data_IF_843659824040
#
_entry.id   IF_843659824040
#
_cell.length_a   1.000
_cell.length_b   1.000
_cell.length_c   1.000
_cell.angle_alpha   90.00
_cell.angle_beta   90.00
_cell.angle_gamma   90.00
#
_symmetry.space_group_name_H-M   'P 1'
#
loop_
_entity.id
_entity.type
_entity.pdbx_description
1 polymer ?
#
# COMPACT_ATOMS: atom_id res chain seq x y z
N UNK A 1 13.60 50.48 21.19
CA UNK A 1 14.79 49.94 20.09
C UNK A 1 14.42 51.53 19.03
N UNK A 2 15.60 51.11 18.30
CA UNK A 2 15.21 52.68 17.09
C UNK A 2 14.22 52.49 16.45
N UNK A 3 13.54 51.52 15.91
CA UNK A 3 12.85 51.38 14.45
C UNK A 3 11.59 50.00 15.43
N UNK A 4 10.21 50.05 14.99
CA UNK A 4 9.24 49.22 15.43
C UNK A 4 9.50 48.15 14.23
N UNK A 5 8.52 47.06 15.10
CA UNK A 5 9.21 45.52 13.84
C UNK A 5 7.97 45.68 12.68
N UNK A 6 6.68 46.28 12.81
CA UNK A 6 6.37 46.66 11.50
C UNK A 6 6.99 47.28 9.92
N UNK A 7 7.98 48.40 10.83
CA UNK A 7 9.14 49.33 10.04
C UNK A 7 10.22 48.61 9.42
N UNK A 8 10.05 47.42 10.18
CA UNK A 8 11.63 46.61 9.75
C UNK A 8 10.86 45.48 9.03
N UNK A 9 10.17 45.57 8.89
CA UNK A 9 9.25 43.96 8.01
C UNK A 9 8.93 45.01 6.96
N UNK A 10 8.44 46.10 6.99
CA UNK A 10 8.14 47.13 5.44
C UNK A 10 9.51 47.12 4.88
N UNK A 11 10.71 47.35 5.64
CA UNK A 11 12.28 47.78 4.80
C UNK A 11 12.73 46.49 4.71
N UNK A 12 12.61 45.40 5.16
CA UNK A 12 12.71 43.95 4.73
C UNK A 12 12.29 43.40 3.09
N UNK A 13 10.67 43.06 3.49
CA UNK A 13 9.63 43.53 2.37
C UNK A 13 10.16 44.21 1.11
N UNK A 14 10.54 45.62 1.16
CA UNK A 14 11.05 46.54 -0.08
C UNK A 14 12.27 46.04 -0.52
N UNK A 15 13.27 45.21 0.28
CA UNK A 15 14.93 44.38 -0.48
C UNK A 15 14.93 43.26 -0.59
N UNK A 16 12.94 42.95 -1.26
CA UNK A 16 12.70 41.54 -1.85
C UNK A 16 13.07 40.81 -1.07
N UNK A 17 13.27 40.81 0.30
CA UNK A 17 13.25 39.27 1.32
C UNK A 17 12.13 38.85 1.34
N UNK A 18 12.10 37.61 1.44
CA UNK A 18 10.87 37.00 1.60
C UNK A 18 10.86 35.58 2.61
N UNK A 19 10.21 35.63 4.08
CA UNK A 19 10.32 35.01 5.00
C UNK A 19 8.90 34.67 5.79
N UNK A 20 8.96 33.53 6.30
CA UNK A 20 7.54 33.82 7.17
C UNK A 20 7.53 34.13 8.85
N UNK A 21 6.62 35.15 8.88
CA UNK A 21 6.57 36.44 9.56
C UNK A 21 5.37 35.87 10.72
N UNK A 22 5.58 35.74 12.02
CA UNK A 22 4.73 35.40 13.21
C UNK A 22 5.05 37.09 14.00
N UNK A 23 4.19 38.09 14.05
CA UNK A 23 4.15 39.06 15.43
C UNK A 23 3.69 38.88 16.54
N UNK A 24 4.48 38.96 17.42
CA UNK A 24 3.99 39.21 18.65
C UNK A 24 4.44 40.37 19.72
N UNK A 25 2.79 41.11 20.11
CA UNK A 25 2.89 42.15 21.00
C UNK A 25 1.80 42.27 22.13
N UNK A 26 2.02 43.23 22.84
CA UNK A 26 1.37 43.31 23.96
C UNK A 26 0.20 44.15 24.05
N UNK A 27 0.35 44.72 22.90
CA UNK A 27 -0.76 46.15 22.85
C UNK A 27 -1.81 45.29 21.88
N UNK A 28 -3.13 45.68 21.91
CA UNK A 28 -4.09 45.08 20.70
C UNK A 28 -4.66 46.63 20.34
N UNK A 29 -3.82 46.96 18.92
CA UNK A 29 -3.68 47.93 18.21
C UNK A 29 -4.63 47.42 16.58
N UNK A 30 -5.88 47.76 16.54
CA UNK A 30 -6.32 47.61 15.08
C UNK A 30 -5.36 47.86 14.02
N UNK A 31 -4.92 48.95 14.21
CA UNK A 31 -4.27 49.92 12.99
C UNK A 31 -2.65 48.68 12.43
N UNK A 32 -1.96 48.81 13.57
CA UNK A 32 -1.15 48.03 13.39
C UNK A 32 -1.37 46.18 13.00
N UNK A 33 -2.36 45.64 13.48
CA UNK A 33 -3.07 44.70 12.80
C UNK A 33 -3.18 44.69 11.69
N UNK A 34 -4.24 45.21 11.34
CA UNK A 34 -4.36 46.06 9.54
C UNK A 34 -2.82 45.95 8.56
N UNK A 35 -1.42 46.59 9.42
CA UNK A 35 -1.12 46.80 8.53
C UNK A 35 -0.23 45.35 8.19
N UNK A 36 -0.01 44.92 9.34
CA UNK A 36 0.79 43.94 9.33
C UNK A 36 0.11 42.36 8.11
N UNK A 37 -1.52 42.45 8.46
CA UNK A 37 -1.98 42.05 7.53
C UNK A 37 -1.28 41.93 5.61
N UNK A 38 -1.55 43.74 5.76
CA UNK A 38 -0.65 44.49 4.05
C UNK A 38 0.04 43.98 3.88
N UNK A 39 1.19 43.52 4.98
CA UNK A 39 2.56 43.07 5.08
C UNK A 39 2.81 42.00 4.78
N UNK A 40 1.93 40.79 4.40
CA UNK A 40 1.76 39.51 4.72
C UNK A 40 2.62 38.86 5.95
N UNK A 41 2.01 38.70 7.25
CA UNK A 41 2.42 38.77 7.74
C UNK A 41 1.72 37.01 8.09
N UNK A 42 2.16 36.03 8.55
CA UNK A 42 1.61 34.75 8.88
C UNK A 42 0.66 34.47 10.03
N UNK A 43 1.18 35.50 10.93
CA UNK A 43 0.24 34.86 12.54
C UNK A 43 0.64 36.65 12.78
N UNK A 44 -0.46 36.79 13.94
CA UNK A 44 -0.67 38.08 14.80
C UNK A 44 -0.78 37.86 16.36
N UNK A 45 0.08 37.34 17.14
CA UNK A 45 -0.22 37.00 18.58
C UNK A 45 -0.29 38.44 19.24
N UNK A 46 -1.32 38.71 20.33
CA UNK A 46 -1.42 39.58 21.54
C UNK A 46 -0.93 38.83 22.78
N UNK A 47 -0.33 39.16 23.53
CA UNK A 47 -0.09 38.79 24.43
C UNK A 47 -0.50 39.27 25.92
N UNK A 48 -0.87 37.74 26.86
CA UNK A 48 -0.64 36.95 26.99
C UNK A 48 -1.56 36.07 26.08
N UNK A 49 -1.14 35.51 25.17
CA UNK A 49 -1.67 33.98 24.28
C UNK A 49 -1.66 32.57 24.79
N UNK A 50 -2.12 31.76 24.31
CA UNK A 50 -1.99 30.17 25.14
C UNK A 50 -0.61 29.68 24.02
N UNK A 51 -0.24 29.07 24.80
CA UNK A 51 0.95 27.62 23.86
C UNK A 51 0.36 27.16 23.03
N UNK A 52 -0.98 26.93 23.01
CA UNK A 52 -1.65 26.04 21.66
C UNK A 52 -1.93 26.89 20.42
N UNK A 53 -2.32 28.26 21.09
CA UNK A 53 -2.09 29.60 19.59
C UNK A 53 -0.94 29.33 18.75
N UNK A 54 0.21 29.66 19.50
CA UNK A 54 1.58 29.44 18.89
C UNK A 54 1.54 28.58 18.12
N UNK A 55 1.33 27.35 18.51
CA UNK A 55 1.82 26.03 18.29
C UNK A 55 0.94 25.77 17.02
N UNK A 56 -0.72 26.50 16.88
CA UNK A 56 -1.80 26.80 15.58
C UNK A 56 -0.86 27.58 14.50
N UNK A 57 0.13 28.67 14.76
CA UNK A 57 0.21 29.31 13.96
C UNK A 57 1.74 28.79 13.27
N UNK A 58 2.23 28.31 13.73
CA UNK A 58 4.07 27.42 13.65
C UNK A 58 3.38 26.34 12.99
N UNK A 59 2.38 25.81 13.02
CA UNK A 59 1.81 24.48 11.90
C UNK A 59 1.27 25.05 10.80
N UNK A 60 0.12 25.76 11.08
CA UNK A 60 -0.10 27.07 9.67
C UNK A 60 1.25 26.84 9.02
N UNK A 61 2.05 27.84 9.21
CA UNK A 61 3.08 28.12 8.63
C UNK A 61 4.26 27.05 8.12
N UNK A 62 4.26 25.95 8.81
CA UNK A 62 4.99 24.51 8.39
C UNK A 62 4.16 24.53 7.26
N UNK A 63 3.32 23.68 7.12
CA UNK A 63 2.31 23.44 5.97
C UNK A 63 2.39 24.39 4.85
N UNK A 64 2.44 25.67 4.62
CA UNK A 64 2.93 26.47 3.86
C UNK A 64 4.18 26.39 2.91
N UNK A 65 5.07 26.23 4.36
CA UNK A 65 6.61 26.18 3.63
C UNK A 65 6.75 25.12 3.01
N UNK A 66 6.31 23.77 3.92
CA UNK A 66 6.26 22.56 3.24
C UNK A 66 5.32 22.44 1.58
N UNK A 67 4.88 23.05 1.43
CA UNK A 67 3.80 23.49 0.07
C UNK A 67 4.30 23.79 -0.65
N UNK A 68 5.37 24.85 -0.48
CA UNK A 68 6.24 25.73 -1.35
C UNK A 68 7.39 25.42 -1.50
N UNK A 69 7.72 24.60 -0.13
CA UNK A 69 9.05 23.92 -1.06
C UNK A 69 8.99 22.65 -1.93
N UNK A 70 7.82 22.32 -1.29
CA UNK A 70 7.43 21.31 -2.71
C UNK A 70 6.91 21.70 -4.18
N UNK A 71 6.60 22.92 -4.31
CA UNK A 71 5.98 23.61 -5.61
C UNK A 71 7.40 23.82 -6.39
N UNK A 72 8.91 24.12 -5.47
CA UNK A 72 9.99 24.89 -6.21
C UNK A 72 10.84 23.44 -6.77
N UNK A 73 11.51 23.08 -5.66
CA UNK A 73 12.71 21.96 -6.04
C UNK A 73 12.40 20.54 -6.19
N UNK A 74 11.36 19.75 -6.57
CA UNK A 74 10.50 18.85 -6.32
C UNK A 74 9.58 18.28 -7.17
N UNK A 75 9.02 19.49 -7.79
CA UNK A 75 7.67 19.26 -8.64
C UNK A 75 7.71 18.61 -9.69
N UNK A 76 8.03 17.08 -9.91
CA UNK A 76 8.04 16.11 -10.63
C UNK A 76 6.28 15.05 -10.16
N UNK A 77 6.30 14.95 -11.64
CA UNK A 77 5.50 13.51 -11.50
C UNK A 77 5.61 12.64 -10.38
N UNK A 78 6.31 11.85 -10.29
CA UNK A 78 6.69 11.22 -9.11
C UNK A 78 6.51 11.85 -7.82
N UNK A 79 6.85 13.01 -7.27
CA UNK A 79 6.66 13.31 -6.12
C UNK A 79 5.25 13.75 -5.90
N UNK A 80 4.38 14.17 -6.96
CA UNK A 80 2.95 14.22 -6.31
C UNK A 80 2.33 13.04 -6.54
N UNK A 81 2.49 11.90 -7.23
CA UNK A 81 2.06 10.33 -7.39
C UNK A 81 2.51 9.33 -5.74
N UNK A 82 3.53 9.72 -5.05
CA UNK A 82 4.35 9.55 -4.31
C UNK A 82 3.36 10.40 -2.66
N UNK A 83 3.26 11.43 -2.83
CA UNK A 83 2.33 12.45 -2.13
C UNK A 83 1.17 11.86 -1.94
N UNK A 84 0.02 11.31 -3.48
CA UNK A 84 -1.18 11.10 -3.37
C UNK A 84 -1.00 9.66 -2.79
N UNK A 85 -0.19 8.74 -2.65
CA UNK A 85 0.28 7.40 -2.91
C UNK A 85 0.14 7.10 -0.63
N UNK A 86 0.98 8.38 -0.02
CA UNK A 86 1.18 8.70 1.22
C UNK A 86 0.03 9.51 1.92
N UNK A 87 -1.00 9.82 1.31
CA UNK A 87 -2.24 10.54 1.79
C UNK A 87 -2.08 12.19 2.26
N UNK A 88 -0.73 12.24 1.73
CA UNK A 88 -0.32 13.79 1.80
C UNK A 88 -1.07 14.74 1.14
N UNK A 89 -1.18 14.15 0.03
CA UNK A 89 -1.95 15.63 -0.84
C UNK A 89 -3.44 15.46 -0.37
N UNK A 90 -3.40 17.37 0.05
CA UNK A 90 -5.34 17.68 0.03
C UNK A 90 -5.30 18.39 -1.35
N UNK A 91 -6.54 18.19 -2.14
CA UNK A 91 -6.81 18.71 -3.22
C UNK A 91 -6.95 19.76 -3.25
N UNK A 92 -6.83 20.85 -4.06
CA UNK A 92 -7.34 22.43 -3.82
C UNK A 92 -6.60 23.01 -5.26
N UNK A 93 -7.26 24.10 -5.73
CA UNK A 93 -7.40 24.67 -6.94
C UNK A 93 -5.87 25.21 -7.56
N UNK A 94 -4.68 25.49 -6.62
CA UNK A 94 -4.07 26.05 -6.83
C UNK A 94 -2.95 24.66 -7.11
N UNK A 95 -3.10 23.83 -6.62
CA UNK A 95 -1.96 22.71 -6.81
C UNK A 95 -2.37 21.92 -8.25
N UNK A 96 -3.97 21.95 -8.05
CA UNK A 96 -4.65 21.70 -9.59
C UNK A 96 -4.13 22.54 -10.73
N UNK A 97 -4.27 23.66 -10.88
CA UNK A 97 -3.83 24.48 -11.61
C UNK A 97 -2.05 24.20 -12.33
N UNK A 98 -1.18 24.53 -11.01
CA UNK A 98 -0.44 23.95 -11.57
C UNK A 98 -0.06 22.28 -11.81
N UNK A 99 -0.30 21.41 -11.42
CA UNK A 99 0.02 19.98 -12.09
C UNK A 99 -0.81 20.00 -13.38
N UNK A 100 -1.76 20.25 -13.75
CA UNK A 100 -2.40 20.67 -15.06
C UNK A 100 -1.44 21.41 -16.54
N UNK A 101 -1.24 22.47 -15.40
CA UNK A 101 -0.24 23.01 -16.37
C UNK A 101 0.70 22.84 -17.04
N UNK A 102 2.14 21.84 -16.01
CA UNK A 102 3.14 21.39 -16.17
C UNK A 102 3.08 19.94 -16.64
N UNK A 103 2.37 19.32 -16.21
CA UNK A 103 1.92 17.78 -16.54
C UNK A 103 0.44 17.08 -17.24
N UNK A 104 -0.20 18.12 -17.31
CA UNK A 104 -1.48 17.83 -18.36
C UNK A 104 -2.36 16.93 -17.64
N UNK A 105 -2.36 16.53 -15.95
CA UNK A 105 -3.76 16.07 -15.22
C UNK A 105 -3.52 17.04 -13.95
N UNK A 106 -4.82 16.76 -13.43
CA UNK A 106 -4.79 17.23 -11.95
C UNK A 106 -4.69 16.05 -10.82
N UNK A 107 -4.20 16.50 -9.55
CA UNK A 107 -4.85 15.29 -8.72
C UNK A 107 -6.63 14.70 -8.10
N UNK A 108 -6.90 15.40 -8.85
CA UNK A 108 -8.51 14.67 -9.17
C UNK A 108 -8.96 14.37 -10.12
N UNK A 109 -8.08 13.77 -11.04
CA UNK A 109 -8.29 12.90 -12.50
C UNK A 109 -8.63 11.46 -12.09
N UNK A 110 -9.27 10.63 -12.43
CA UNK A 110 -9.54 9.61 -12.36
C UNK A 110 -7.93 8.85 -13.01
N UNK A 111 -7.95 7.58 -12.50
CA UNK A 111 -6.42 6.88 -12.81
C UNK A 111 -6.56 5.53 -12.60
N UNK A 112 -5.50 4.89 -12.98
CA UNK A 112 -5.67 2.88 -12.68
C UNK A 112 -4.12 2.70 -12.57
N UNK A 113 -4.75 1.78 -10.48
CA UNK A 113 -3.51 0.93 -10.31
C UNK A 113 -3.14 -0.11 -10.90
N UNK A 114 -2.10 -0.26 -11.71
CA UNK A 114 -1.59 -1.41 -11.68
C UNK A 114 -0.60 -2.50 -11.05
N UNK A 115 -0.45 -3.46 -10.20
CA UNK A 115 -0.15 -3.65 -9.46
C UNK A 115 0.58 -4.96 -9.76
N UNK A 116 2.08 -5.22 -9.24
CA UNK A 116 2.80 -6.74 -9.32
C UNK A 116 3.68 -6.94 -8.10
N UNK A 117 3.05 -8.04 -7.56
CA UNK A 117 3.70 -9.29 -6.88
C UNK A 117 4.76 -10.12 -7.08
N UNK A 118 5.66 -10.19 -6.58
CA UNK A 118 6.36 -11.79 -6.84
C UNK A 118 6.35 -12.34 -5.19
N UNK A 119 5.51 -12.23 -4.43
CA UNK A 119 5.80 -12.99 -2.94
C UNK A 119 6.85 -13.19 -2.75
N UNK A 120 7.28 -13.92 -2.10
CA UNK A 120 8.99 -13.99 -1.65
C UNK A 120 10.19 -13.87 -2.72
N UNK A 121 9.96 -13.86 -3.73
CA UNK A 121 10.86 -13.28 -4.98
C UNK A 121 11.14 -11.96 -4.73
N UNK A 122 10.72 -10.94 -4.29
CA UNK A 122 10.72 -9.43 -4.64
C UNK A 122 11.80 -9.19 -4.60
N UNK A 123 12.89 -9.08 -4.02
CA UNK A 123 14.39 -8.60 -4.10
C UNK A 123 14.49 -8.90 -4.85
N UNK A 124 14.39 -10.38 -5.38
CA UNK A 124 15.33 -10.75 -6.57
C UNK A 124 15.10 -10.49 -8.02
N UNK A 125 13.62 -9.91 -8.26
CA UNK A 125 12.91 -10.02 -9.08
C UNK A 125 12.15 -8.07 -9.10
N UNK A 126 12.24 -7.20 -8.53
CA UNK A 126 12.14 -6.11 -8.18
C UNK A 126 12.37 -5.48 -9.64
N UNK A 127 13.73 -5.07 -9.68
CA UNK A 127 14.25 -4.29 -10.70
C UNK A 127 14.03 -4.63 -12.38
N UNK A 128 14.08 -6.48 -12.23
CA UNK A 128 13.31 -6.94 -13.64
C UNK A 128 11.97 -6.39 -14.18
N UNK A 129 11.23 -6.61 -13.05
CA UNK A 129 9.88 -6.36 -13.07
C UNK A 129 9.58 -5.16 -13.53
N UNK A 130 10.29 -3.99 -12.88
CA UNK A 130 10.08 -2.55 -13.13
C UNK A 130 11.10 -2.10 -14.28
N UNK A 131 11.76 -2.91 -14.61
CA UNK A 131 12.47 -2.57 -16.55
C UNK A 131 11.39 -2.95 -16.76
N UNK A 132 11.13 -3.95 -16.82
CA UNK A 132 9.42 -4.62 -18.11
C UNK A 132 8.47 -3.72 -17.93
N UNK A 133 8.12 -3.34 -17.08
CA UNK A 133 7.15 -2.26 -16.72
C UNK A 133 7.14 -0.80 -17.70
N UNK A 134 8.38 -0.29 -17.05
CA UNK A 134 8.95 0.72 -17.50
C UNK A 134 9.07 0.89 -19.13
N UNK A 135 9.29 -0.34 -19.80
CA UNK A 135 9.42 -0.97 -21.40
C UNK A 135 8.05 -0.81 -21.88
N UNK A 136 7.30 -1.09 -20.77
CA UNK A 136 5.47 -0.97 -21.31
C UNK A 136 5.33 0.14 -21.74
N UNK A 137 5.53 1.39 -20.93
CA UNK A 137 5.79 2.93 -20.60
C UNK A 137 6.16 3.38 -21.72
N UNK A 138 7.49 2.75 -22.36
CA UNK A 138 8.20 3.78 -23.26
C UNK A 138 7.37 3.79 -24.81
N UNK A 139 6.66 1.78 -24.66
CA UNK A 139 6.35 2.34 -26.52
C UNK A 139 5.06 2.17 -26.70
N UNK A 140 4.27 2.31 -24.88
CA UNK A 140 2.62 2.58 -25.20
C UNK A 140 2.33 3.79 -25.14
N UNK A 141 1.36 4.27 -26.14
CA UNK A 141 1.56 5.60 -25.98
C UNK A 141 0.03 6.35 -25.98
N UNK A 142 -0.71 5.34 -25.61
CA UNK A 142 -2.07 5.41 -25.14
C UNK A 142 -2.79 5.95 -23.56
N UNK A 143 -1.54 6.01 -23.01
CA UNK A 143 -1.25 6.51 -21.52
C UNK A 143 0.09 7.32 -21.11
N UNK A 144 0.00 8.18 -19.83
CA UNK A 144 0.84 8.46 -19.06
C UNK A 144 0.64 7.61 -17.90
N UNK A 145 2.11 6.88 -17.60
CA UNK A 145 2.05 6.46 -16.47
C UNK A 145 3.64 6.22 -15.62
N UNK A 146 3.93 6.15 -14.10
CA UNK A 146 4.88 6.02 -13.29
C UNK A 146 4.94 4.33 -12.80
N UNK A 147 5.91 4.04 -12.27
CA UNK A 147 6.36 3.14 -12.40
C UNK A 147 7.43 3.09 -10.79
N UNK A 148 6.64 2.60 -9.80
CA UNK A 148 7.11 2.96 -8.50
C UNK A 148 7.47 1.70 -7.70
N UNK A 149 8.52 0.88 -6.90
CA UNK A 149 8.62 -0.09 -6.10
C UNK A 149 8.37 0.45 -4.68
N UNK A 150 7.89 -0.70 -3.80
CA UNK A 150 7.79 -0.09 -2.72
C UNK A 150 8.35 -1.57 -1.86
N UNK A 151 9.44 -1.45 -1.53
CA UNK A 151 9.94 -2.33 -0.77
C UNK A 151 8.89 -2.48 0.92
N UNK A 152 8.61 -1.47 1.49
CA UNK A 152 7.84 -1.88 2.66
C UNK A 152 6.61 -2.62 2.49
N UNK A 153 6.13 -2.69 1.24
CA UNK A 153 4.91 -3.98 0.93
C UNK A 153 5.47 -4.62 -0.22
N UNK A 154 6.42 -4.77 -0.25
CA UNK A 154 7.11 -5.37 -0.97
C UNK A 154 6.14 -5.59 -2.91
N UNK A 155 5.93 -5.12 -3.31
CA UNK A 155 5.16 -4.72 -4.51
C UNK A 155 5.88 -3.63 -5.74
N UNK A 156 5.70 -3.45 -6.86
CA UNK A 156 5.87 -2.81 -8.03
C UNK A 156 4.55 -2.14 -8.27
N UNK A 157 4.29 -0.88 -8.43
CA UNK A 157 3.15 -0.63 -8.89
C UNK A 157 3.56 0.40 -10.45
N UNK A 158 2.72 0.38 -10.76
CA UNK A 158 2.07 1.06 -11.78
C UNK A 158 0.98 2.00 -12.11
N UNK A 159 1.17 3.33 -11.83
CA UNK A 159 0.08 4.43 -11.65
C UNK A 159 0.38 5.22 -13.11
N UNK A 160 -1.48 4.68 -13.24
CA UNK A 160 -1.29 5.21 -14.82
C UNK A 160 -2.23 6.78 -14.40
N UNK A 161 -1.47 7.87 -14.47
CA UNK A 161 -2.57 8.67 -14.33
C UNK A 161 -2.62 10.06 -15.17
N UNK A 162 -2.56 9.81 -16.47
CA UNK A 162 -3.25 10.27 -17.49
C UNK A 162 -3.36 9.11 -18.89
N UNK A 163 -4.70 9.41 -19.38
CA UNK A 163 -5.39 8.73 -20.44
C UNK A 163 -5.85 9.69 -21.97
N UNK A 164 -4.89 8.75 -22.69
CA UNK A 164 -5.07 9.44 -24.28
C UNK A 164 -6.41 8.92 -25.18
N UNK A 165 -6.25 7.16 -24.82
CA UNK A 165 -7.00 6.39 -25.66
C UNK A 165 -8.29 5.92 -24.89
N UNK A 166 -9.26 6.28 -25.65
CA UNK A 166 -10.62 5.43 -25.46
C UNK A 166 -10.45 4.22 -25.30
N UNK A 167 -9.83 2.90 -24.83
CA UNK A 167 -9.94 1.61 -25.07
C UNK A 167 -10.09 0.73 -23.39
N UNK A 168 -10.24 -0.38 -23.83
CA UNK A 168 -9.83 -1.17 -22.39
C UNK A 168 -8.73 -1.24 -21.87
N UNK A 169 -8.31 -0.61 -21.07
CA UNK A 169 -6.98 -0.99 -20.62
C UNK A 169 -6.84 -2.04 -19.83
N UNK A 170 -7.67 -2.29 -18.89
CA UNK A 170 -8.08 -3.93 -17.92
C UNK A 170 -7.57 -4.89 -19.59
N UNK A 171 -8.14 -4.84 -20.13
CA UNK A 171 -8.10 -5.99 -21.20
C UNK A 171 -6.66 -6.02 -21.66
N UNK A 172 -6.34 -5.08 -22.19
CA UNK A 172 -4.63 -5.13 -22.63
C UNK A 172 -4.29 -5.55 -21.69
N UNK A 173 -3.94 -4.80 -20.45
CA UNK A 173 -2.96 -5.34 -19.30
C UNK A 173 -3.24 -7.04 -18.94
N UNK A 174 -4.02 -7.47 -19.02
CA UNK A 174 -4.38 -8.81 -19.47
C UNK A 174 -4.06 -9.50 -20.29
N UNK A 175 -4.23 -9.07 -21.39
CA UNK A 175 -3.90 -9.78 -22.87
C UNK A 175 -2.15 -9.84 -22.92
N UNK A 176 -1.86 -8.72 -22.77
CA UNK A 176 -0.41 -8.30 -23.07
C UNK A 176 0.64 -8.13 -22.25
N UNK A 177 0.62 -7.71 -20.73
CA UNK A 177 1.51 -6.98 -19.51
C UNK A 177 1.46 -8.30 -19.29
N UNK A 178 -0.10 -8.89 -18.44
CA UNK A 178 0.50 -9.96 -17.17
C UNK A 178 0.41 -10.73 -18.38
N UNK A 179 -0.08 -11.15 -19.68
CA UNK A 179 0.86 -12.83 -20.06
C UNK A 179 2.31 -12.75 -20.54
N UNK A 180 3.08 -11.15 -20.92
CA UNK A 180 4.25 -11.18 -21.19
C UNK A 180 5.14 -11.33 -19.50
N UNK A 181 4.54 -10.78 -18.16
CA UNK A 181 5.14 -11.14 -17.14
C UNK A 181 5.07 -12.59 -16.44
N UNK A 182 3.98 -13.15 -17.34
CA UNK A 182 4.14 -15.03 -16.73
C UNK A 182 5.14 -15.53 -17.69
N UNK A 183 5.13 -14.81 -18.83
CA UNK A 183 6.38 -15.66 -19.30
C UNK A 183 7.69 -15.71 -19.36
N UNK A 184 8.35 -14.26 -19.22
CA UNK A 184 9.15 -13.57 -18.40
C UNK A 184 9.80 -14.36 -17.51
N UNK A 185 8.81 -14.25 -16.42
CA UNK A 185 9.33 -14.66 -14.74
C UNK A 185 8.39 -15.99 -14.57
N UNK A 186 8.94 -17.04 -14.42
CA UNK A 186 8.87 -18.58 -14.27
C UNK A 186 7.90 -18.33 -12.76
N UNK A 187 8.21 -17.57 -11.73
CA UNK A 187 8.23 -17.39 -10.49
C UNK A 187 6.79 -16.70 -10.33
N UNK A 188 6.22 -16.89 -8.93
CA UNK A 188 4.73 -16.33 -8.57
C UNK A 188 4.51 -14.92 -9.12
N UNK A 189 3.59 -14.83 -10.27
CA UNK A 189 3.10 -13.13 -10.22
C UNK A 189 1.81 -13.03 -9.89
N UNK A 190 1.36 -12.32 -9.52
CA UNK A 190 0.22 -11.91 -9.13
C UNK A 190 0.02 -9.94 -9.12
N UNK A 191 -0.97 -10.40 -10.36
CA UNK A 191 -1.01 -9.39 -10.79
C UNK A 191 -2.72 -8.23 -10.32
N UNK A 192 -2.73 -7.35 -9.86
CA UNK A 192 -4.04 -6.55 -9.46
C UNK A 192 -4.35 -5.45 -10.25
N UNK A 193 -5.51 -4.82 -10.94
CA UNK A 193 -5.88 -4.51 -11.63
C UNK A 193 -7.36 -3.17 -10.60
N UNK A 194 -6.55 -1.87 -10.02
CA UNK A 194 -8.05 -0.87 -9.64
C UNK A 194 -7.73 0.54 -10.13
N UNK A 195 -9.13 1.33 -10.58
CA UNK A 195 -9.69 1.79 -11.17
C UNK A 195 -9.87 3.21 -9.96
N UNK A 196 -9.26 4.05 -9.63
CA UNK A 196 -9.60 5.20 -9.12
C UNK A 196 -10.64 5.94 -9.59
N UNK A 197 -11.13 6.83 -8.73
CA UNK A 197 -12.13 7.86 -9.17
C UNK A 197 -10.94 9.35 -9.30
N UNK A 198 -10.33 9.49 -8.08
CA UNK A 198 -9.30 10.48 -8.23
C UNK A 198 -8.24 9.68 -7.84
N UNK A 199 -6.81 10.78 -8.25
CA UNK A 199 -5.12 10.02 -7.77
C UNK A 199 -5.25 10.69 -6.20
N UNK A 200 -6.16 11.13 -5.85
CA UNK A 200 -6.05 11.62 -4.07
C UNK A 200 -6.16 10.64 -3.10
N UNK A 201 -6.77 9.58 -4.24
CA UNK A 201 -7.36 7.95 -3.08
C UNK A 201 -6.30 6.75 -3.81
N UNK A 202 -5.14 7.54 -4.23
CA UNK A 202 -4.31 6.14 -4.28
C UNK A 202 -3.57 4.99 -3.24
N UNK A 203 -3.49 6.10 -1.65
CA UNK A 203 -3.24 5.21 -0.84
C UNK A 203 -4.50 4.08 -0.53
N UNK A 204 -5.67 4.24 -0.59
CA UNK A 204 -6.64 3.82 -0.21
C UNK A 204 -6.80 2.50 -1.48
N UNK A 205 -6.37 3.01 -2.38
CA UNK A 205 -6.18 1.76 -4.23
C UNK A 205 -5.45 0.65 -3.58
N UNK A 206 -4.05 1.06 -2.72
CA UNK A 206 -2.77 0.51 -2.29
C UNK A 206 -3.04 -0.56 -1.25
N UNK A 207 -3.95 0.04 -0.29
CA UNK A 207 -4.21 -0.78 0.61
C UNK A 207 -5.35 -2.12 0.01
N UNK A 208 -6.30 -1.65 -0.88
CA UNK A 208 -7.23 -2.75 -1.13
C UNK A 208 -6.49 -3.85 -2.05
N UNK A 209 -5.56 -3.15 -2.55
CA UNK A 209 -4.82 -4.36 -3.50
C UNK A 209 -4.51 -5.46 -2.66
N UNK A 210 -3.63 -5.25 -1.54
CA UNK A 210 -4.02 -6.41 -0.21
C UNK A 210 -4.84 -7.47 -0.64
N UNK A 211 -6.36 -6.95 0.21
CA UNK A 211 -7.33 -7.37 0.61
C UNK A 211 -7.58 -8.64 -1.30
N UNK A 212 -7.34 -7.73 -2.21
CA UNK A 212 -7.98 -8.39 -3.96
C UNK A 212 -6.85 -9.71 -3.82
N UNK A 213 -5.20 -8.73 -3.78
CA UNK A 213 -3.73 -10.18 -4.04
C UNK A 213 -4.32 -11.70 -3.53
N UNK A 214 -5.14 -11.59 -2.22
CA UNK A 214 -5.68 -12.89 -1.46
C UNK A 214 -6.42 -14.01 -2.27
N UNK A 215 -7.32 -13.28 -2.95
CA UNK A 215 -8.14 -14.26 -4.30
C UNK A 215 -7.16 -14.70 -5.23
N UNK A 216 -6.18 -14.63 -5.02
CA UNK A 216 -4.80 -15.47 -6.07
C UNK A 216 -5.35 -16.64 -5.29
N UNK A 217 -5.46 -17.38 -4.28
CA UNK A 217 -5.64 -18.96 -3.98
C UNK A 217 -6.46 -19.49 -4.96
N UNK A 218 -7.72 -18.78 -5.65
CA UNK A 218 -8.93 -19.35 -6.45
C UNK A 218 -8.87 -18.89 -7.56
N UNK A 219 -7.41 -18.59 -7.85
CA UNK A 219 -6.92 -17.68 -9.18
C UNK A 219 -5.93 -19.21 -10.14
N UNK A 220 -6.40 -19.66 -11.29
CA UNK A 220 -4.89 -19.71 -11.99
C UNK A 220 -3.67 -18.76 -12.49
N UNK A 221 -2.90 -19.14 -12.66
CA UNK A 221 -1.92 -18.23 -13.12
C UNK A 221 -2.10 -17.24 -14.38
N UNK A 222 -1.92 -15.94 -13.97
CA UNK A 222 -1.78 -15.14 -15.22
C UNK A 222 -3.19 -14.36 -14.83
N UNK A 223 -3.85 -14.68 -14.44
CA UNK A 223 -5.59 -14.22 -14.53
C UNK A 223 -5.21 -12.53 -13.85
N UNK A 224 -5.55 -11.22 -14.34
CA UNK A 224 -5.63 -10.01 -13.19
C UNK A 224 -6.58 -9.92 -12.46
N UNK A 225 -6.37 -9.73 -11.52
CA UNK A 225 -7.48 -9.99 -10.04
C UNK A 225 -7.81 -8.28 -10.20
N UNK A 226 -8.94 -8.22 -9.93
CA UNK A 226 -9.72 -6.76 -9.97
C UNK A 226 -11.45 -7.22 -9.24
N UNK A 227 -12.00 -6.14 -9.00
CA UNK A 227 -13.08 -6.11 -8.10
C UNK A 227 -14.08 -6.68 -8.63
N UNK A 228 -14.11 -6.61 -9.99
CA UNK A 228 -15.46 -7.38 -10.54
C UNK A 228 -14.88 -8.75 -11.07
N UNK A 229 -13.76 -9.51 -11.33
CA UNK A 229 -13.31 -10.80 -11.16
C UNK A 229 -13.80 -11.21 -10.13
N UNK A 230 -13.52 -10.72 -8.70
CA UNK A 230 -13.85 -11.40 -7.31
C UNK A 230 -14.93 -11.35 -7.15
N UNK A 231 -16.25 -10.55 -7.29
CA UNK A 231 -17.61 -10.25 -7.13
C UNK A 231 -18.24 -11.35 -8.02
N UNK A 232 -17.70 -12.25 -9.04
CA UNK A 232 -17.83 -12.94 -10.06
C UNK A 232 -17.83 -14.66 -9.01
N UNK A 233 -17.10 -14.42 -8.28
CA UNK A 233 -16.63 -15.82 -7.33
C UNK A 233 -18.05 -16.23 -6.32
N UNK A 234 -18.39 -17.05 -7.05
CA UNK A 234 -19.73 -18.18 -6.36
C UNK A 234 -18.81 -18.91 -5.35
N UNK A 235 -18.55 -18.00 -3.81
CA UNK A 235 -18.12 -19.01 -2.51
C UNK A 235 -18.97 -19.93 -2.02
N UNK A 236 -18.41 -21.12 -1.71
CA UNK A 236 -19.09 -21.68 -0.35
C UNK A 236 -18.74 -21.53 0.78
N UNK A 237 -19.60 -21.53 1.84
CA UNK A 237 -18.89 -21.64 3.63
C UNK A 237 -18.28 -22.81 3.70
N UNK A 238 -16.95 -21.87 3.93
CA UNK A 238 -15.91 -23.30 4.74
C UNK A 238 -16.69 -24.31 5.39
N UNK A 239 -16.25 -26.06 5.20
CA UNK A 239 -16.06 -27.44 5.86
C UNK A 239 -14.93 -27.30 6.33
N UNK A 240 -14.86 -26.93 7.69
CA UNK A 240 -13.70 -27.52 8.80
C UNK A 240 -13.23 -28.97 8.06
N UNK A 241 -12.30 -29.88 7.95
CA UNK A 241 -12.02 -30.88 8.14
C UNK A 241 -11.40 -31.44 9.75
N UNK A 242 -12.60 -31.85 10.31
CA UNK A 242 -12.47 -32.86 11.53
C UNK A 242 -11.80 -34.15 11.44
N UNK A 243 -11.88 -34.74 10.81
CA UNK A 243 -11.55 -35.87 11.07
C UNK A 243 -10.04 -36.16 10.79
N UNK A 244 -9.65 -35.04 9.47
CA UNK A 244 -8.24 -35.15 9.50
C UNK A 244 -7.78 -34.78 10.68
N UNK A 245 -8.07 -33.80 11.62
CA UNK A 245 -7.59 -33.04 12.79
C UNK A 245 -7.49 -34.36 13.60
N UNK A 246 -8.67 -35.26 13.64
CA UNK A 246 -8.64 -36.53 14.59
C UNK A 246 -7.68 -37.18 14.14
N UNK A 247 -7.14 -37.18 12.74
CA UNK A 247 -6.08 -38.54 12.30
C UNK A 247 -4.92 -37.73 12.26
N UNK A 248 -4.84 -36.20 12.38
CA UNK A 248 -3.51 -35.83 12.69
C UNK A 248 -2.96 -36.01 14.24
N UNK A 249 -4.43 -36.15 14.72
CA UNK A 249 -3.68 -36.59 16.62
C UNK A 249 -3.11 -37.65 16.75
N UNK A 250 -3.77 -39.02 16.21
CA UNK A 250 -3.00 -40.07 16.25
C UNK A 250 -2.04 -40.25 15.44
N UNK A 251 -1.97 -40.07 14.16
CA UNK A 251 0.00 -39.65 13.52
C UNK A 251 1.05 -39.15 14.60
N UNK A 252 0.02 -38.25 15.69
CA UNK A 252 1.22 -37.48 16.04
C UNK A 252 1.82 -38.22 17.35
N UNK A 253 0.60 -38.71 18.23
CA UNK A 253 0.86 -39.82 19.39
C UNK A 253 1.60 -41.13 18.77
N UNK A 254 1.28 -41.82 17.69
CA UNK A 254 2.00 -42.92 17.14
C UNK A 254 3.48 -42.43 16.78
N UNK A 255 3.70 -40.89 17.07
CA UNK A 255 5.08 -40.97 16.56
C UNK A 255 5.20 -40.32 14.60
N UNK A 256 4.27 -40.89 13.99
CA UNK A 256 4.28 -40.88 12.67
C UNK A 256 4.63 -39.59 11.61
N UNK A 257 5.77 -39.25 11.17
CA UNK A 257 6.18 -38.41 10.72
C UNK A 257 5.70 -38.47 9.53
N UNK A 258 5.76 -39.57 9.07
CA UNK A 258 5.10 -39.79 7.26
C UNK A 258 3.79 -39.17 7.11
N UNK A 259 2.59 -39.74 8.36
CA UNK A 259 1.50 -39.81 8.58
C UNK A 259 1.07 -38.24 8.83
N UNK A 260 2.22 -38.00 9.69
CA UNK A 260 1.44 -36.12 10.01
C UNK A 260 1.78 -35.41 8.42
N UNK A 261 3.14 -35.58 7.68
CA UNK A 261 3.49 -34.57 6.34
C UNK A 261 2.23 -35.03 5.92
N UNK A 262 1.84 -36.09 5.41
CA UNK A 262 0.41 -36.88 4.91
C UNK A 262 -0.67 -35.80 5.22
N UNK A 263 -1.13 -35.97 6.68
CA UNK A 263 -2.02 -34.91 7.29
C UNK A 263 -1.81 -33.49 6.36
N UNK A 264 -1.12 -33.13 6.57
CA UNK A 264 -1.02 -31.23 6.29
C UNK A 264 -0.97 -31.10 4.44
N UNK A 265 -0.28 -32.02 3.84
CA UNK A 265 -0.91 -32.56 2.62
C UNK A 265 -2.61 -32.47 2.55
N UNK A 266 -3.32 -33.16 3.00
CA UNK A 266 -4.31 -33.50 2.62
C UNK A 266 -5.42 -32.34 3.21
N UNK A 267 -5.24 -31.61 4.08
CA UNK A 267 -5.74 -30.78 4.39
C UNK A 267 -5.53 -29.15 3.74
N UNK A 268 -4.78 -29.20 2.84
CA UNK A 268 -4.37 -28.10 1.53
C UNK A 268 -5.21 -28.54 0.40
N UNK A 269 -5.56 -29.73 0.26
CA UNK A 269 -6.18 -30.68 -1.18
C UNK A 269 -7.67 -30.55 -0.89
N UNK A 270 -7.75 -30.28 0.80
CA UNK A 270 -9.35 -30.13 0.84
C UNK A 270 -10.05 -28.90 0.73
N UNK A 271 -8.78 -27.65 1.18
CA UNK A 271 -9.02 -26.58 1.18
C UNK A 271 -9.08 -25.84 -0.70
N UNK A 272 -8.31 -26.75 -1.06
CA UNK A 272 -8.36 -26.52 -2.94
C UNK A 272 -9.41 -27.20 -3.49
N UNK A 273 -10.38 -28.08 -3.05
CA UNK A 273 -11.30 -28.60 -3.76
C UNK A 273 -12.31 -27.87 -4.25
N UNK A 274 -12.93 -26.58 -3.12
CA UNK A 274 -13.98 -26.10 -3.27
C UNK A 274 -13.75 -24.15 -3.58
N UNK A 275 -14.50 -23.86 -3.93
CA UNK A 275 -14.35 -22.34 -4.26
C UNK A 275 -14.56 -21.26 -2.00
N UNK A 276 -13.40 -21.82 -1.44
CA UNK A 276 -13.66 -20.88 -0.15
C UNK A 276 -13.56 -19.62 -0.17
N UNK A 277 -13.76 -18.72 0.91
CA UNK A 277 -13.79 -17.42 0.76
C UNK A 277 -11.75 -17.24 1.01
N UNK A 278 -10.96 -16.57 0.67
CA UNK A 278 -9.78 -16.82 0.40
C UNK A 278 -8.98 -16.53 2.49
N UNK A 279 -9.99 -15.98 3.31
CA UNK A 279 -9.30 -15.75 4.48
C UNK A 279 -9.68 -16.86 5.58
N UNK A 280 -11.18 -17.69 5.04
CA UNK A 280 -11.95 -18.86 5.32
C UNK A 280 -11.03 -19.87 5.34
N UNK A 281 -10.16 -19.98 4.02
CA UNK A 281 -9.01 -21.12 3.81
C UNK A 281 -8.12 -20.80 4.90
N UNK A 282 -7.18 -19.46 4.68
CA UNK A 282 -6.44 -19.56 6.35
C UNK A 282 -6.88 -19.76 7.21
N UNK A 283 -7.87 -18.92 7.65
CA UNK A 283 -8.51 -19.51 9.17
C UNK A 283 -8.14 -21.26 9.24
N UNK A 284 -9.23 -21.99 8.57
CA UNK A 284 -9.21 -23.06 9.00
C UNK A 284 -7.46 -24.28 8.71
N UNK A 285 -6.49 -23.59 7.82
CA UNK A 285 -5.25 -24.18 8.27
C UNK A 285 -4.38 -23.62 9.15
N UNK A 286 -4.97 -22.53 9.32
CA UNK A 286 -3.97 -21.86 11.01
C UNK A 286 -4.46 -22.43 11.68
N UNK A 287 -5.75 -23.41 12.37
CA UNK A 287 -6.92 -23.67 13.08
C UNK A 287 -6.60 -24.88 13.44
N UNK A 288 -5.85 -25.80 11.91
CA UNK A 288 -5.28 -27.76 12.08
C UNK A 288 -4.06 -27.04 12.51
N UNK A 289 -3.07 -26.07 11.89
CA UNK A 289 -1.72 -26.01 12.75
C UNK A 289 -1.59 -26.21 13.72
N UNK A 290 -3.05 -24.79 14.26
CA UNK A 290 -2.44 -25.11 15.94
C UNK A 290 -2.86 -25.92 16.82
N UNK A 291 -4.11 -26.88 15.75
CA UNK A 291 -4.51 -28.32 16.86
C UNK A 291 -3.61 -29.07 17.00
N UNK A 292 -2.38 -29.21 15.41
CA UNK A 292 -1.54 -30.12 15.60
C UNK A 292 -0.12 -29.76 16.82
N UNK A 293 -0.04 -28.66 16.63
CA UNK A 293 0.73 -27.98 17.64
C UNK A 293 0.63 -28.14 18.89
N UNK A 294 -0.63 -28.26 19.52
CA UNK A 294 -1.12 -28.20 20.79
C UNK A 294 -1.26 -30.17 21.18
N UNK A 295 -1.90 -30.71 20.08
CA UNK A 295 -1.83 -32.40 20.35
C UNK A 295 0.15 -32.71 20.90
N UNK A 296 0.90 -32.13 19.79
CA UNK A 296 2.64 -32.52 19.87
C UNK A 296 3.04 -32.18 21.24
N UNK A 297 2.57 -31.04 22.11
CA UNK A 297 2.95 -30.97 23.37
C UNK A 297 2.23 -31.73 23.84
N UNK A 298 1.13 -31.81 24.20
CA UNK A 298 0.13 -32.58 24.77
C UNK A 298 0.87 -33.80 24.92
N UNK A 299 1.79 -34.77 24.30
CA UNK A 299 2.51 -35.87 24.18
C UNK A 299 3.91 -35.68 24.74
N UNK A 300 4.04 -34.68 24.91
CA UNK A 300 5.42 -34.26 25.44
C UNK A 300 6.55 -33.88 24.40
N UNK A 301 5.89 -33.24 23.43
CA UNK A 301 6.74 -32.68 22.52
C UNK A 301 7.23 -31.07 22.87
N UNK A 302 8.63 -30.91 22.45
CA UNK A 302 9.21 -29.33 22.81
C UNK A 302 8.63 -28.63 21.49
N UNK A 303 8.06 -27.40 21.24
CA UNK A 303 7.94 -26.57 20.57
C UNK A 303 8.00 -25.40 21.07
N UNK A 304 8.81 -24.42 20.35
CA UNK A 304 9.34 -22.93 20.53
C UNK A 304 7.61 -22.12 19.95
N UNK A 305 7.23 -21.72 20.81
CA UNK A 305 5.79 -20.84 20.50
C UNK A 305 5.77 -19.66 19.88
N UNK A 306 7.58 -19.18 19.74
CA UNK A 306 7.50 -17.96 18.68
C UNK A 306 7.62 -18.32 17.48
N UNK A 307 8.16 -19.45 17.10
CA UNK A 307 8.53 -19.97 15.72
C UNK A 307 7.22 -20.35 15.11
N UNK A 308 5.96 -21.09 15.85
CA UNK A 308 4.87 -21.75 15.79
C UNK A 308 3.83 -19.67 15.38
N UNK A 309 4.40 -19.18 16.29
CA UNK A 309 3.30 -17.62 16.34
C UNK A 309 3.66 -17.04 14.37
N UNK A 310 4.95 -17.51 14.12
CA UNK A 310 5.47 -16.52 13.15
C UNK A 310 5.23 -17.35 11.93
N UNK A 311 5.12 -18.93 12.18
CA UNK A 311 4.45 -19.36 10.68
C UNK A 311 2.79 -19.25 10.64
N UNK A 312 2.30 -19.29 11.90
CA UNK A 312 0.96 -18.91 11.54
C UNK A 312 0.33 -17.15 10.90
N UNK A 313 1.53 -16.35 11.56
CA UNK A 313 1.74 -15.11 10.51
C UNK A 313 1.89 -15.42 9.41
N UNK A 314 2.91 -16.01 9.02
CA UNK A 314 3.24 -16.60 7.46
C UNK A 314 1.82 -16.87 6.36
N UNK A 315 0.70 -17.56 7.03
CA UNK A 315 -0.20 -18.31 6.68
C UNK A 315 -1.08 -17.25 6.41
N UNK A 316 -1.43 -16.10 7.92
CA UNK A 316 -2.29 -15.57 7.27
C UNK A 316 -1.98 -13.57 6.56
N UNK A 317 -0.51 -13.72 5.50
CA UNK A 317 -0.35 -12.78 5.21
C UNK A 317 0.23 -13.56 3.84
N UNK A 318 -0.19 -14.87 3.66
CA UNK A 318 0.29 -15.61 2.44
C UNK A 318 -1.10 -15.03 0.95
N UNK A 319 -0.48 -14.74 0.20
CA UNK A 319 -0.89 -14.79 -1.06
C UNK A 319 -1.28 -15.98 -2.53
N UNK A 320 -0.45 -16.59 -2.16
CA UNK A 320 -0.67 -17.73 -2.70
C UNK A 320 -0.11 -18.94 -2.13
N UNK A 321 -0.51 -20.25 -2.97
CA UNK A 321 -0.32 -21.59 -2.24
C UNK A 321 1.21 -21.87 -1.61
N UNK A 322 1.90 -21.03 -2.60
CA UNK A 322 3.15 -22.26 -2.47
C UNK A 322 3.89 -21.56 -0.78
N UNK A 323 3.59 -20.35 -0.39
CA UNK A 323 3.78 -19.52 1.01
C UNK A 323 2.97 -20.45 1.83
N UNK A 324 2.05 -20.73 1.84
CA UNK A 324 1.03 -21.15 2.74
C UNK A 324 1.85 -22.66 3.31
N UNK A 325 1.97 -23.63 1.81
CA UNK A 325 2.49 -24.87 1.85
C UNK A 325 4.25 -24.75 2.30
N UNK A 326 4.63 -24.19 2.50
CA UNK A 326 6.30 -23.20 2.72
C UNK A 326 6.37 -23.07 4.21
N UNK A 327 4.96 -22.38 4.68
CA UNK A 327 4.54 -22.01 6.49
C UNK A 327 4.38 -23.41 6.72
N UNK A 328 3.31 -24.30 6.80
CA UNK A 328 3.08 -25.91 7.04
C UNK A 328 4.25 -26.76 7.05
N UNK A 329 5.20 -26.74 6.07
CA UNK A 329 6.85 -27.30 6.09
C UNK A 329 7.78 -27.16 7.07
N UNK A 330 7.59 -25.94 7.40
CA UNK A 330 8.00 -25.31 9.23
C UNK A 330 7.47 -26.10 10.08
N UNK A 331 6.22 -25.98 9.86
CA UNK A 331 5.61 -26.92 11.30
C UNK A 331 5.94 -28.26 11.51
N UNK A 332 5.53 -28.83 10.12
CA UNK A 332 5.96 -29.99 9.96
C UNK A 332 7.49 -30.79 10.48
N UNK A 333 8.70 -29.56 9.85
CA UNK A 333 9.70 -30.08 10.79
C UNK A 333 10.02 -30.01 12.40
N UNK A 334 9.09 -29.24 12.69
CA UNK A 334 9.17 -28.91 14.14
C UNK A 334 8.09 -30.05 15.03
N UNK A 335 7.29 -30.96 14.09
CA UNK A 335 6.47 -31.87 14.81
C UNK A 335 7.45 -32.87 14.45
N UNK A 336 8.24 -32.85 13.91
CA UNK A 336 8.94 -34.58 13.29
C UNK A 336 10.25 -34.45 14.22
#
# INVERSE_FOLDING_TARGET
PRMNGLNLLRKLRTEGREFRVIIITKDEDFQQAKQAIDLGVDGYLVQPFQPMELKKALSRIHEKIRNEYWMQASFTVENVLLSCRDGEIISNQKLNEMTIRRFGFTVDDPGYLFTVSMADEYEEQKENVRGFLEEICRHECGFSASVICSDQWKKVYLIIYRVYEARNWKEYFQKNVVTGLCRKFPGTIICVWIETKQLTKLEEAMIQTGSLMEWNLLQPRGVLICQQTVEKFEVVPVRYPVELEQRMREMIFDENKKGIARQFQLVCEEMKREKYFPKEIKYSIIRFCMAAGLNYRNYGGEIDETEILSLMQQITYAISWKQIEKAIQGLERMLS
#
